data_IF_506131532182
#
_entry.id   IF_506131532182
#
_cell.length_a   1.000
_cell.length_b   1.000
_cell.length_c   1.000
_cell.angle_alpha   90.00
_cell.angle_beta   90.00
_cell.angle_gamma   90.00
#
_symmetry.space_group_name_H-M   'P 1'
#
loop_
_entity.id
_entity.type
_entity.pdbx_description
1 polymer ?
#
# COMPACT_ATOMS: atom_id res chain seq x y z
N UNK A 1 23.54 -15.96 24.40
CA UNK A 1 22.21 -15.75 22.88
C UNK A 1 22.54 -14.57 22.09
N UNK A 2 23.08 -15.33 20.93
CA UNK A 2 22.90 -14.35 19.97
C UNK A 2 21.27 -14.53 19.30
N UNK A 3 20.47 -13.35 19.80
CA UNK A 3 18.87 -12.99 18.95
C UNK A 3 18.87 -12.36 18.64
N UNK A 4 18.55 -12.11 17.61
CA UNK A 4 17.68 -10.98 16.70
C UNK A 4 18.00 -9.74 15.76
N UNK A 5 19.42 -9.50 15.43
CA UNK A 5 20.12 -8.41 14.84
C UNK A 5 20.08 -8.60 13.65
N UNK A 6 19.15 -9.24 12.45
CA UNK A 6 18.84 -9.66 11.15
C UNK A 6 18.62 -8.44 9.86
N UNK A 7 18.93 -7.23 10.69
CA UNK A 7 18.05 -6.06 9.60
C UNK A 7 19.24 -4.78 10.19
N UNK A 8 19.96 -4.08 9.68
CA UNK A 8 20.33 -3.42 9.87
C UNK A 8 19.58 -2.04 10.83
N UNK A 9 19.49 -1.40 11.53
CA UNK A 9 18.76 -0.33 12.26
C UNK A 9 18.07 0.95 10.96
N UNK A 10 17.24 0.78 10.89
CA UNK A 10 16.73 1.74 9.28
C UNK A 10 16.67 2.80 10.08
N UNK A 11 17.56 4.34 9.87
CA UNK A 11 17.73 5.38 10.37
C UNK A 11 16.17 6.34 9.71
N UNK A 12 15.70 7.64 10.42
CA UNK A 12 14.89 8.39 10.34
C UNK A 12 15.01 8.59 8.94
N UNK A 13 15.99 8.87 8.38
CA UNK A 13 15.91 9.24 6.94
C UNK A 13 15.50 8.39 6.12
N UNK A 14 16.38 6.90 6.02
CA UNK A 14 15.99 5.90 5.20
C UNK A 14 14.36 5.48 5.78
N UNK A 15 13.98 5.67 6.58
CA UNK A 15 12.54 5.12 6.64
C UNK A 15 11.37 6.37 6.34
N UNK A 16 12.16 7.87 6.13
CA UNK A 16 11.08 8.77 5.08
C UNK A 16 11.14 8.02 3.74
N UNK A 17 12.15 7.73 3.13
CA UNK A 17 12.37 7.65 1.71
C UNK A 17 11.38 6.02 1.71
N UNK A 18 11.57 5.02 2.47
CA UNK A 18 10.68 4.13 2.22
C UNK A 18 9.27 4.42 2.56
N UNK A 19 9.19 5.27 3.23
CA UNK A 19 7.60 5.89 3.59
C UNK A 19 6.80 6.22 1.88
N UNK A 20 7.98 6.94 1.62
CA UNK A 20 7.94 7.75 0.29
C UNK A 20 7.40 6.98 -0.63
N UNK A 21 8.48 5.71 -0.78
CA UNK A 21 7.94 5.08 -1.98
C UNK A 21 6.70 3.91 -1.76
N UNK A 22 6.87 3.59 -0.68
CA UNK A 22 5.18 2.94 -0.13
C UNK A 22 4.02 3.63 -0.33
N UNK A 23 4.04 5.00 -0.27
CA UNK A 23 2.92 5.71 0.10
C UNK A 23 2.87 6.45 -1.86
N UNK A 24 3.58 6.36 -2.84
CA UNK A 24 3.24 6.28 -4.12
C UNK A 24 2.58 5.15 -4.46
N UNK A 25 3.13 4.08 -4.21
CA UNK A 25 2.40 2.82 -5.03
C UNK A 25 1.22 2.47 -4.05
N UNK A 26 0.80 3.14 -3.10
CA UNK A 26 -0.64 2.79 -2.63
C UNK A 26 -1.37 3.83 -3.51
N UNK A 27 -0.89 4.99 -3.56
CA UNK A 27 -1.78 5.85 -4.77
C UNK A 27 -2.36 5.00 -5.81
N UNK A 28 -0.70 4.56 -6.24
CA UNK A 28 -1.10 4.19 -7.73
C UNK A 28 -1.82 2.74 -7.60
N UNK A 29 -2.21 2.18 -6.53
CA UNK A 29 -2.97 0.91 -6.59
C UNK A 29 -4.19 1.08 -6.31
N UNK A 30 -4.72 2.48 -6.19
CA UNK A 30 -6.22 2.92 -6.10
C UNK A 30 -6.69 2.94 -7.45
N UNK A 31 -5.57 3.79 -8.58
CA UNK A 31 -5.70 3.21 -10.12
C UNK A 31 -5.91 2.41 -10.25
N UNK A 32 -4.78 1.50 -10.20
CA UNK A 32 -4.93 0.12 -10.73
C UNK A 32 -6.16 -0.98 -10.16
N UNK A 33 -6.86 -0.50 -8.96
CA UNK A 33 -7.87 -1.50 -8.59
C UNK A 33 -9.04 -0.92 -9.77
N UNK A 34 -9.50 0.52 -9.94
CA UNK A 34 -9.88 0.87 -11.16
C UNK A 34 -10.12 0.19 -12.48
N UNK A 35 -8.79 0.52 -12.48
CA UNK A 35 -8.40 -0.39 -14.22
C UNK A 35 -8.89 -1.84 -14.13
N UNK A 36 -8.29 -2.78 -13.05
CA UNK A 36 -8.71 -4.03 -13.20
C UNK A 36 -10.27 -4.51 -13.12
N UNK A 37 -10.91 -2.97 -12.37
CA UNK A 37 -12.57 -3.40 -12.82
C UNK A 37 -12.78 -3.44 -14.00
N UNK A 38 -12.79 -2.53 -14.23
CA UNK A 38 -12.86 -1.99 -15.76
C UNK A 38 -12.64 -3.12 -16.53
N UNK A 39 -11.10 -3.46 -16.41
CA UNK A 39 -10.76 -4.69 -17.70
C UNK A 39 -11.71 -5.68 -16.75
N UNK A 40 -11.94 -6.20 -16.42
CA UNK A 40 -12.86 -7.45 -16.22
C UNK A 40 -14.37 -7.32 -16.69
N UNK A 41 -14.58 -6.19 -16.22
CA UNK A 41 -16.24 -5.64 -17.10
C UNK A 41 -15.82 -5.84 -18.64
N UNK A 42 -15.03 -5.17 -19.13
CA UNK A 42 -14.89 -5.42 -20.66
C UNK A 42 -14.43 -6.57 -20.84
N UNK A 43 -13.89 -7.66 -20.15
CA UNK A 43 -13.50 -9.15 -21.03
C UNK A 43 -15.23 -9.55 -20.69
N UNK A 44 -15.83 -9.65 -19.55
CA UNK A 44 -17.03 -10.51 -19.71
C UNK A 44 -17.88 -9.56 -20.69
N UNK A 45 -18.24 -8.42 -20.97
CA UNK A 45 -18.96 -8.28 -22.14
C UNK A 45 -18.52 -8.34 -23.48
N UNK A 46 -17.00 -9.00 -23.67
CA UNK A 46 -15.84 -9.09 -24.95
C UNK A 46 -16.08 -7.26 -25.69
N UNK A 47 -16.00 -6.85 -25.01
CA UNK A 47 -16.17 -5.11 -25.66
C UNK A 47 -14.79 -4.53 -25.54
N UNK A 48 -14.32 -3.46 -26.37
CA UNK A 48 -13.34 -2.86 -25.87
C UNK A 48 -13.67 -1.30 -25.99
N UNK A 49 -13.62 0.02 -24.99
CA UNK A 49 -14.32 1.10 -24.60
C UNK A 49 -13.05 2.06 -25.69
N UNK A 50 -11.74 1.96 -24.89
CA UNK A 50 -10.49 3.00 -24.88
C UNK A 50 -9.36 2.18 -25.40
N UNK A 51 -8.61 3.32 -26.35
CA UNK A 51 -7.47 2.87 -27.29
C UNK A 51 -6.11 2.66 -26.02
N UNK A 52 -5.72 1.56 -26.30
CA UNK A 52 -4.40 1.57 -25.41
C UNK A 52 -3.24 1.79 -26.08
N UNK A 53 -2.46 3.56 -25.49
CA UNK A 53 -1.12 3.70 -26.69
C UNK A 53 -0.26 3.58 -25.68
N UNK A 54 0.35 2.48 -24.61
CA UNK A 54 1.05 2.31 -24.70
C UNK A 54 1.01 0.74 -24.20
N UNK A 55 1.95 -0.32 -24.39
CA UNK A 55 2.03 -1.75 -23.69
C UNK A 55 2.33 -1.88 -22.27
N UNK A 56 2.02 -0.96 -21.26
CA UNK A 56 1.71 -1.31 -19.66
C UNK A 56 0.90 -2.33 -19.12
N UNK A 57 -0.16 -3.12 -19.72
CA UNK A 57 -0.90 -3.94 -19.01
C UNK A 57 -0.47 -4.95 -18.10
N UNK A 58 0.91 -5.68 -18.41
CA UNK A 58 1.09 -6.67 -18.35
C UNK A 58 1.47 -6.34 -16.89
N UNK A 59 2.47 -5.66 -16.78
CA UNK A 59 3.03 -4.83 -15.26
C UNK A 59 2.59 -4.02 -14.74
N UNK A 60 0.96 -3.45 -14.75
CA UNK A 60 0.37 -2.73 -14.17
C UNK A 60 -0.89 -3.98 -13.39
N UNK A 61 -1.04 -5.22 -14.23
CA UNK A 61 -1.51 -6.34 -13.76
C UNK A 61 -0.88 -6.65 -12.57
N UNK A 62 0.40 -7.28 -12.42
CA UNK A 62 1.30 -7.56 -12.06
C UNK A 62 1.53 -6.78 -10.57
N UNK A 63 1.93 -5.31 -10.70
CA UNK A 63 1.86 -4.37 -9.98
C UNK A 63 0.17 -4.21 -8.98
N UNK A 64 -1.01 -4.47 -9.14
CA UNK A 64 -1.76 -4.56 -8.93
C UNK A 64 -2.30 -6.21 -7.94
N UNK A 65 -2.06 -6.66 -8.30
CA UNK A 65 -1.66 -8.25 -7.66
C UNK A 65 -0.32 -8.28 -6.21
N UNK A 66 0.42 -7.58 -6.97
CA UNK A 66 1.26 -7.60 -5.52
C UNK A 66 0.95 -6.90 -4.25
N UNK A 67 0.45 -5.53 -4.77
CA UNK A 67 0.00 -4.32 -4.12
C UNK A 67 -1.23 -4.86 -2.85
N UNK A 68 -1.94 -5.79 -3.54
CA UNK A 68 -3.40 -6.24 -3.31
C UNK A 68 -3.15 -7.49 -2.66
N UNK A 69 -1.75 -8.31 -2.31
CA UNK A 69 -1.38 -9.44 -2.01
C UNK A 69 -0.81 -9.35 -0.35
N UNK A 70 0.26 -8.08 -0.35
CA UNK A 70 0.51 -7.03 0.21
C UNK A 70 -0.18 -6.92 1.01
N UNK A 71 -1.53 -6.18 1.12
CA UNK A 71 -2.60 -5.41 1.59
C UNK A 71 -3.40 -6.29 2.60
N UNK A 72 -3.05 -7.33 1.65
CA UNK A 72 -4.59 -8.82 2.43
C UNK A 72 -3.68 -9.98 3.23
N UNK A 73 -2.35 -10.27 3.26
CA UNK A 73 -1.49 -10.87 3.82
C UNK A 73 0.00 -10.28 4.71
N UNK A 74 -0.07 -9.63 4.75
CA UNK A 74 1.28 -8.83 5.54
C UNK A 74 0.76 -7.98 6.17
N UNK A 75 0.07 -7.75 6.32
CA UNK A 75 -0.51 -6.85 7.51
C UNK A 75 -1.41 -7.18 8.43
N UNK A 76 -1.63 -7.16 9.78
CA UNK A 76 -2.35 -7.61 10.88
C UNK A 76 -3.81 -5.87 10.40
N UNK A 77 -4.89 -6.76 11.19
CA UNK A 77 -6.54 -6.02 11.07
C UNK A 77 -6.62 -4.30 11.11
N UNK A 78 -5.43 -4.08 12.58
CA UNK A 78 -5.31 -2.75 12.72
C UNK A 78 -4.67 -1.96 11.47
N UNK A 79 -3.29 -2.37 11.42
CA UNK A 79 -2.29 -2.19 10.38
C UNK A 79 -2.95 -1.83 8.73
N UNK A 80 -3.82 -3.04 8.63
CA UNK A 80 -4.60 -2.47 7.45
C UNK A 80 -5.62 -1.30 7.43
N UNK A 81 -6.17 -1.22 8.32
CA UNK A 81 -7.10 -0.12 8.38
C UNK A 81 -6.36 0.71 8.31
N UNK A 82 -5.54 1.26 9.22
CA UNK A 82 -4.40 2.08 9.11
C UNK A 82 -4.40 2.81 8.18
N UNK A 83 -3.64 1.63 6.90
CA UNK A 83 -3.26 1.64 5.45
C UNK A 83 -4.39 2.50 4.89
N UNK A 84 -5.50 1.95 4.74
CA UNK A 84 -6.70 1.67 3.81
C UNK A 84 -7.01 3.42 4.24
N UNK A 85 -7.56 3.72 5.67
CA UNK A 85 -7.93 4.91 5.94
C UNK A 85 -6.72 6.16 5.58
N UNK A 86 -5.69 6.02 5.80
CA UNK A 86 -4.59 7.07 5.30
C UNK A 86 -4.44 7.34 3.92
N UNK A 87 -4.31 5.99 3.12
CA UNK A 87 -3.54 6.21 1.50
C UNK A 87 -4.48 5.73 1.03
N UNK A 88 -5.71 4.98 0.89
CA UNK A 88 -6.49 3.98 0.12
C UNK A 88 -7.81 4.71 -0.38
N UNK A 89 -8.48 5.54 0.78
CA UNK A 89 -9.44 6.31 0.89
C UNK A 89 -9.50 7.79 -0.21
N UNK A 90 -10.74 8.26 -0.75
CA UNK A 90 -10.31 9.50 -1.80
C UNK A 90 -9.89 10.29 -0.55
N UNK A 91 -8.87 11.34 -0.80
CA UNK A 91 -8.49 12.69 -0.52
C UNK A 91 -7.44 12.36 0.16
N UNK A 92 -6.08 13.46 0.74
CA UNK A 92 -5.28 13.39 1.56
C UNK A 92 -5.62 13.46 2.80
N UNK A 93 -5.70 11.71 3.82
CA UNK A 93 -6.51 12.03 5.31
C UNK A 93 -4.51 12.31 5.85
N UNK A 94 -5.15 13.22 6.91
CA UNK A 94 -4.02 13.33 7.94
C UNK A 94 -3.76 12.59 9.35
N UNK A 95 -2.50 11.86 9.62
CA UNK A 95 -1.89 11.38 10.52
C UNK A 95 -3.27 11.52 11.79
N UNK A 96 -2.95 12.53 11.78
CA UNK A 96 -4.15 12.85 13.26
C UNK A 96 -5.57 12.79 12.99
N UNK A 97 -6.11 12.84 11.84
CA UNK A 97 -7.26 12.73 11.43
C UNK A 97 -7.99 10.92 11.86
N UNK A 98 -6.67 9.97 11.08
CA UNK A 98 -6.93 8.78 11.04
C UNK A 98 -6.96 8.52 12.56
N UNK A 99 -6.19 8.60 13.32
CA UNK A 99 -5.62 8.21 14.20
C UNK A 99 -7.01 8.52 15.06
N UNK A 100 -7.64 10.03 15.34
CA UNK A 100 -8.79 10.34 15.79
C UNK A 100 -10.04 9.60 15.34
N UNK A 101 -10.19 9.28 14.22
CA UNK A 101 -11.05 8.43 14.08
C UNK A 101 -10.97 6.96 14.09
N UNK A 102 -9.74 6.81 14.72
CA UNK A 102 -9.70 5.42 15.20
C UNK A 102 -9.63 5.18 17.01
N UNK A 103 -9.74 6.20 17.53
CA UNK A 103 -9.28 6.11 18.71
C UNK A 103 -7.84 5.76 19.63
N UNK A 104 -7.25 5.40 18.48
CA UNK A 104 -5.85 4.97 18.75
C UNK A 104 -4.74 6.29 19.57
N UNK A 105 -4.37 5.22 20.46
CA UNK A 105 -2.98 6.15 21.37
C UNK A 105 -2.04 6.36 20.42
N UNK A 106 -0.92 8.08 20.62
CA UNK A 106 -0.23 8.59 20.05
C UNK A 106 0.67 7.61 19.49
N UNK A 107 1.61 6.72 20.31
CA UNK A 107 3.04 6.18 19.79
C UNK A 107 2.31 4.82 19.70
N UNK A 108 1.62 4.24 19.72
CA UNK A 108 0.84 3.19 19.47
C UNK A 108 0.11 3.47 18.15
N UNK A 109 -0.06 4.39 17.16
CA UNK A 109 -0.65 4.86 15.95
C UNK A 109 0.59 4.78 15.32
N UNK A 110 1.39 5.37 15.76
CA UNK A 110 2.75 5.82 14.80
C UNK A 110 4.05 4.49 14.86
N UNK A 111 3.83 3.54 15.63
CA UNK A 111 4.25 1.61 15.69
C UNK A 111 3.39 1.03 14.66
N UNK A 112 2.22 1.15 14.88
CA UNK A 112 1.77 0.54 13.88
C UNK A 112 1.65 0.96 12.40
N UNK A 113 1.59 2.04 12.24
CA UNK A 113 1.70 2.74 10.86
C UNK A 113 3.31 2.45 10.30
N UNK A 114 4.53 2.72 11.06
CA UNK A 114 5.81 2.46 11.13
C UNK A 114 5.50 0.90 10.82
N UNK A 115 5.19 -0.03 11.56
CA UNK A 115 5.14 -2.01 11.42
C UNK A 115 4.56 -2.20 9.97
N UNK A 116 3.43 -1.41 8.97
CA UNK A 116 2.53 -1.39 8.46
C UNK A 116 3.30 -1.21 6.89
N UNK A 117 4.34 0.30 7.31
CA UNK A 117 4.83 0.58 5.88
C UNK A 117 5.74 -0.24 5.65
N UNK A 118 6.53 -0.89 7.04
CA UNK A 118 7.69 -1.93 6.99
C UNK A 118 7.51 -3.13 6.04
N UNK A 119 5.76 -3.69 6.95
CA UNK A 119 6.17 -4.76 6.00
C UNK A 119 5.31 -4.94 4.31
N UNK A 120 4.54 -3.73 3.96
CA UNK A 120 4.51 -3.32 2.68
C UNK A 120 5.98 -3.69 1.68
N UNK A 121 6.61 -2.45 2.32
CA UNK A 121 8.02 -2.33 1.52
C UNK A 121 9.01 -3.88 1.40
N UNK A 122 9.07 -4.43 2.54
CA UNK A 122 9.64 -5.77 2.37
C UNK A 122 8.41 -6.89 1.14
N UNK A 123 7.33 -6.98 1.45
CA UNK A 123 6.36 -7.50 0.20
C UNK A 123 6.59 -7.53 -0.94
N UNK A 124 7.46 -5.83 -0.82
CA UNK A 124 6.81 -5.61 -2.09
C UNK A 124 7.95 -5.52 -2.99
N UNK A 125 9.27 -5.75 -2.16
CA UNK A 125 10.64 -6.08 -2.57
C UNK A 125 11.18 -3.91 -2.94
N UNK A 126 10.86 -3.20 -1.98
CA UNK A 126 11.35 -1.60 -1.69
C UNK A 126 12.58 -1.96 -0.86
N UNK A 127 12.63 -3.11 0.08
CA UNK A 127 13.66 -3.36 1.07
C UNK A 127 13.97 -4.17 1.28
#
# INVERSE_FOLDING_TARGET
MEQLAFFPEISKEEYKEIQREVAKELFCYRVLKVRMQNQEECANQNISLFPELRNTKKINDYKYTQIKRALEHALDPEQREIIERKYLKNGIVSDKAVKAQMMLENNWYYAQKKNAIMAIATALRII
#
